data_IF_494092097925
#
_entry.id   IF_494092097925
#
_cell.length_a   1.000
_cell.length_b   1.000
_cell.length_c   1.000
_cell.angle_alpha   90.00
_cell.angle_beta   90.00
_cell.angle_gamma   90.00
#
_symmetry.space_group_name_H-M   'P 1'
#
loop_
_entity.id
_entity.type
_entity.pdbx_description
1 polymer ?
#
# COMPACT_ATOMS: atom_id res chain seq x y z
N UNK A 1 4.13 15.68 -17.25
CA UNK A 1 2.36 15.60 -17.10
C UNK A 1 3.00 15.44 -15.52
N UNK A 2 3.12 13.83 -15.70
CA UNK A 2 2.78 12.86 -14.33
C UNK A 2 3.95 13.02 -13.17
N UNK A 3 5.04 13.62 -13.73
CA UNK A 3 6.14 13.95 -12.29
C UNK A 3 5.71 15.32 -12.20
N UNK A 4 5.08 16.45 -12.61
CA UNK A 4 3.99 17.47 -12.19
C UNK A 4 3.11 16.82 -11.49
N UNK A 5 2.41 15.95 -11.27
CA UNK A 5 1.18 15.44 -10.32
C UNK A 5 1.51 14.58 -9.27
N UNK A 6 3.03 13.96 -9.52
CA UNK A 6 3.69 13.17 -8.20
C UNK A 6 4.13 14.08 -7.43
N UNK A 7 4.99 15.05 -7.64
CA UNK A 7 5.40 16.34 -7.22
C UNK A 7 4.25 17.25 -6.09
N UNK A 8 2.96 17.26 -6.95
CA UNK A 8 1.66 17.72 -5.77
C UNK A 8 1.61 17.24 -4.94
N UNK A 9 1.00 15.17 -5.53
CA UNK A 9 0.74 14.73 -4.33
C UNK A 9 1.98 14.48 -2.87
N UNK A 10 3.03 14.83 -3.60
CA UNK A 10 4.35 14.30 -2.40
C UNK A 10 3.95 15.02 -1.17
N UNK A 11 3.41 15.87 -0.86
CA UNK A 11 3.49 17.13 -0.25
C UNK A 11 2.25 16.80 0.69
N UNK A 12 1.17 16.04 -0.10
CA UNK A 12 -0.25 15.60 0.74
C UNK A 12 -0.52 15.41 1.77
N UNK A 13 0.22 13.83 1.68
CA UNK A 13 0.42 13.16 3.16
C UNK A 13 0.56 13.71 4.44
N UNK A 14 2.18 14.32 4.37
CA UNK A 14 2.79 14.67 5.19
C UNK A 14 2.30 16.22 5.82
N UNK A 15 1.58 16.96 4.84
CA UNK A 15 1.02 18.16 5.13
C UNK A 15 -0.44 17.44 5.98
N UNK A 16 -1.18 16.62 5.71
CA UNK A 16 -2.48 16.49 6.52
C UNK A 16 -2.22 15.61 7.53
N UNK A 17 -1.24 14.77 7.81
CA UNK A 17 -0.68 14.15 8.86
C UNK A 17 -0.35 15.19 10.08
N UNK A 18 0.46 16.56 9.70
CA UNK A 18 0.92 17.43 10.83
C UNK A 18 -0.45 18.41 10.65
N UNK A 19 -1.45 18.62 9.90
CA UNK A 19 -2.25 19.90 10.47
C UNK A 19 -3.39 19.08 11.31
N UNK A 20 -3.81 17.13 10.94
CA UNK A 20 -4.51 16.94 12.46
C UNK A 20 -3.60 16.59 13.29
N UNK A 21 -2.59 16.39 13.70
CA UNK A 21 -1.74 16.76 14.46
C UNK A 21 -1.95 17.63 15.66
N UNK A 22 -2.08 19.02 14.79
CA UNK A 22 -2.37 20.36 15.54
C UNK A 22 -3.90 20.25 15.69
N UNK A 23 -4.65 20.11 14.94
CA UNK A 23 -5.72 20.16 15.37
C UNK A 23 -6.36 19.04 16.52
N UNK A 24 -5.94 17.90 16.52
CA UNK A 24 -6.87 16.80 17.39
C UNK A 24 -5.54 16.29 18.68
N UNK A 25 -6.42 16.68 19.77
CA UNK A 25 -5.59 15.75 20.63
C UNK A 25 -5.40 14.56 20.79
N UNK A 26 -4.10 13.95 21.36
CA UNK A 26 -3.66 12.78 20.69
C UNK A 26 -4.58 11.88 21.05
N UNK A 27 -5.47 11.45 21.81
CA UNK A 27 -6.23 10.97 22.17
C UNK A 27 -7.46 10.66 21.22
N UNK A 28 -7.52 11.61 20.04
CA UNK A 28 -8.55 11.57 19.24
C UNK A 28 -7.74 11.72 17.43
N UNK A 29 -6.48 12.02 17.62
CA UNK A 29 -5.62 11.36 16.64
C UNK A 29 -6.10 10.34 15.78
N UNK A 30 -6.13 9.34 16.58
CA UNK A 30 -6.02 7.70 15.81
C UNK A 30 -6.81 7.75 15.16
N UNK A 31 -9.01 8.02 15.47
CA UNK A 31 -10.02 8.20 14.77
C UNK A 31 -9.81 9.22 13.61
N UNK A 32 -8.96 10.37 13.67
CA UNK A 32 -8.86 11.72 12.73
C UNK A 32 -8.02 10.92 11.56
N UNK A 33 -7.08 10.39 12.12
CA UNK A 33 -5.88 9.62 10.88
C UNK A 33 -6.52 8.15 10.20
N UNK A 34 -7.78 7.48 10.63
CA UNK A 34 -8.49 6.57 10.01
C UNK A 34 -9.27 7.04 9.31
N UNK A 35 -10.03 8.41 9.65
CA UNK A 35 -10.84 9.10 8.76
C UNK A 35 -10.18 9.66 7.58
N UNK A 36 -8.77 9.83 7.92
CA UNK A 36 -7.97 10.75 6.11
C UNK A 36 -8.21 9.31 5.69
N UNK A 37 -7.42 7.86 6.12
CA UNK A 37 -6.86 6.60 5.21
C UNK A 37 -8.85 6.23 4.43
N UNK A 38 -9.46 6.85 5.07
CA UNK A 38 -11.19 6.50 4.15
C UNK A 38 -11.24 7.12 3.41
N UNK A 39 -10.75 8.50 2.99
CA UNK A 39 -10.27 9.32 2.04
C UNK A 39 -10.17 8.58 0.80
N UNK A 40 -8.62 7.77 0.66
CA UNK A 40 -8.33 6.93 -0.08
C UNK A 40 -9.29 5.68 -0.43
N UNK A 41 -9.95 5.15 0.35
CA UNK A 41 -10.89 3.85 -0.19
C UNK A 41 -12.17 4.56 -0.86
N UNK A 42 -12.66 5.68 -0.59
CA UNK A 42 -13.44 6.12 -1.16
C UNK A 42 -13.11 6.46 -2.57
N UNK A 43 -11.94 7.89 -2.71
CA UNK A 43 -11.46 7.95 -4.07
C UNK A 43 -11.01 6.82 -5.08
N UNK A 44 -10.36 5.36 -4.36
CA UNK A 44 -10.36 4.07 -5.63
C UNK A 44 -12.05 3.90 -5.90
N UNK A 45 -13.13 3.66 -4.91
CA UNK A 45 -14.07 2.83 -5.51
C UNK A 45 -14.48 4.01 -6.48
N UNK A 46 -14.80 5.43 -6.31
CA UNK A 46 -14.76 6.69 -7.21
C UNK A 46 -14.64 6.69 -8.42
N UNK A 47 -12.86 6.46 -8.37
CA UNK A 47 -12.31 6.14 -9.95
C UNK A 47 -12.14 4.98 -10.45
N UNK A 48 -12.54 4.31 -10.19
CA UNK A 48 -12.82 2.49 -10.75
C UNK A 48 -14.76 3.01 -11.56
N UNK A 49 -15.29 2.99 -10.09
CA UNK A 49 -16.99 2.96 -11.02
C UNK A 49 -16.75 4.48 -11.81
N UNK A 50 -16.87 5.38 -11.27
CA UNK A 50 -16.86 6.58 -12.22
C UNK A 50 -16.11 6.92 -12.81
N UNK A 51 -14.51 6.58 -12.82
CA UNK A 51 -14.16 6.85 -13.93
C UNK A 51 -14.20 5.62 -15.17
N UNK A 52 -14.18 4.81 -14.86
CA UNK A 52 -14.82 3.50 -15.72
C UNK A 52 -15.52 3.67 -16.62
N UNK A 53 -16.71 4.06 -15.77
CA UNK A 53 -18.24 4.58 -16.65
C UNK A 53 -18.44 5.84 -17.73
N UNK A 54 -17.33 6.68 -17.32
CA UNK A 54 -17.03 8.19 -17.47
C UNK A 54 -16.47 7.61 -18.82
N UNK A 55 -15.57 6.95 -18.55
CA UNK A 55 -14.22 6.51 -19.84
C UNK A 55 -14.84 5.96 -20.79
N UNK A 56 -15.80 5.46 -21.06
CA UNK A 56 -16.20 4.46 -21.72
C UNK A 56 -17.35 5.26 -22.44
N UNK A 57 -17.98 5.82 -21.77
CA UNK A 57 -19.17 6.91 -22.14
C UNK A 57 -18.92 8.13 -23.28
N UNK A 58 -17.49 9.04 -22.88
CA UNK A 58 -17.13 10.15 -22.95
C UNK A 58 -15.63 10.35 -23.17
N UNK A 59 -15.24 9.20 -23.36
CA UNK A 59 -13.54 8.74 -22.91
C UNK A 59 -12.94 9.56 -21.98
N UNK A 60 -11.36 8.79 -22.24
CA UNK A 60 -10.37 8.91 -21.41
C UNK A 60 -10.41 10.65 -20.17
N UNK A 61 -10.54 11.35 -21.83
CA UNK A 61 -9.89 12.74 -21.13
C UNK A 61 -10.89 13.37 -20.59
N UNK A 62 -11.97 13.11 -20.66
CA UNK A 62 -13.29 13.53 -20.17
C UNK A 62 -13.39 13.42 -18.06
N UNK A 63 -13.14 11.90 -18.20
CA UNK A 63 -12.99 11.04 -17.47
C UNK A 63 -11.80 11.70 -16.46
N UNK A 64 -10.80 11.93 -17.07
CA UNK A 64 -9.63 12.73 -16.16
C UNK A 64 -9.49 14.61 -15.48
N UNK A 65 -10.86 15.03 -16.60
CA UNK A 65 -11.07 16.20 -16.26
C UNK A 65 -12.11 16.20 -15.36
N UNK A 66 -13.24 15.04 -14.89
CA UNK A 66 -14.47 15.09 -14.60
C UNK A 66 -14.02 14.41 -12.92
N UNK A 67 -12.77 13.78 -12.49
CA UNK A 67 -12.31 13.26 -11.23
C UNK A 67 -11.50 14.79 -10.83
N UNK A 68 -10.59 15.42 -11.39
CA UNK A 68 -9.93 16.38 -10.89
C UNK A 68 -10.81 17.43 -11.11
N UNK A 69 -11.78 18.10 -11.36
CA UNK A 69 -12.39 19.15 -11.07
C UNK A 69 -12.71 19.24 -10.04
N UNK A 70 -13.60 18.25 -9.33
CA UNK A 70 -13.82 18.20 -7.92
C UNK A 70 -12.51 18.35 -7.14
N UNK A 71 -11.59 17.62 -7.35
CA UNK A 71 -10.19 18.26 -6.66
C UNK A 71 -9.81 19.83 -6.07
N UNK A 72 -9.63 20.52 -7.29
CA UNK A 72 -9.39 21.89 -7.72
C UNK A 72 -11.24 22.52 -6.54
N UNK A 73 -12.12 22.20 -6.44
CA UNK A 73 -13.27 22.66 -6.11
C UNK A 73 -12.76 22.49 -3.97
N UNK A 74 -12.29 21.10 -3.94
CA UNK A 74 -12.29 20.69 -2.73
C UNK A 74 -10.95 21.86 -1.94
N UNK A 75 -9.63 21.95 -3.17
CA UNK A 75 -8.71 22.77 -2.97
C UNK A 75 -9.53 23.95 -2.66
N UNK A 76 -9.97 24.80 -2.83
CA UNK A 76 -10.02 26.21 -3.05
C UNK A 76 -11.42 26.80 -1.99
N UNK A 77 -12.14 25.64 -1.34
CA UNK A 77 -12.92 25.37 -0.26
C UNK A 77 -12.19 25.38 0.99
N UNK A 78 -10.99 24.37 1.26
CA UNK A 78 -10.18 24.15 1.87
C UNK A 78 -9.16 25.55 2.60
N UNK A 79 -8.92 25.84 1.38
CA UNK A 79 -8.31 27.59 1.15
C UNK A 79 -8.73 28.10 2.02
N UNK A 80 -10.15 28.45 1.99
CA UNK A 80 -10.50 29.62 2.63
C UNK A 80 -11.75 28.51 3.87
N UNK A 81 -11.65 28.12 4.26
CA UNK A 81 -12.35 27.18 5.58
C UNK A 81 -10.96 26.62 6.28
N UNK A 82 -10.49 26.49 6.16
CA UNK A 82 -9.01 26.02 6.87
C UNK A 82 -7.96 26.99 7.55
N UNK A 83 -8.59 26.92 8.77
CA UNK A 83 -7.14 27.59 8.94
C UNK A 83 -6.15 27.31 9.81
N UNK A 84 -5.04 27.73 9.84
CA UNK A 84 -3.59 27.02 10.49
C UNK A 84 -3.60 27.10 11.54
N UNK A 85 -3.80 26.02 11.95
CA UNK A 85 -3.22 25.85 13.52
C UNK A 85 -2.28 25.92 14.06
N UNK A 86 -2.38 26.44 15.37
CA UNK A 86 -1.18 26.96 16.16
C UNK A 86 0.11 25.40 16.03
N UNK A 87 0.84 25.57 15.76
CA UNK A 87 2.10 24.38 15.64
C UNK A 87 2.58 23.89 17.06
N UNK A 88 1.93 23.04 17.25
CA UNK A 88 2.38 21.85 18.59
C UNK A 88 1.57 22.22 19.89
N UNK A 89 0.22 22.48 19.43
CA UNK A 89 -0.88 22.92 20.22
C UNK A 89 -0.72 21.84 21.77
N UNK A 90 -0.68 20.61 21.43
CA UNK A 90 -0.87 19.57 22.07
C UNK A 90 0.25 19.12 22.41
N UNK A 91 1.38 19.70 22.02
CA UNK A 91 2.72 18.71 22.69
C UNK A 91 3.17 19.16 24.04
N UNK A 92 3.50 18.32 24.71
CA UNK A 92 3.96 19.01 25.78
C UNK A 92 5.47 19.68 25.85
N UNK A 93 6.44 18.85 25.23
CA UNK A 93 7.63 18.99 25.25
C UNK A 93 7.88 19.34 23.49
N UNK A 94 8.53 19.74 23.01
CA UNK A 94 9.04 19.84 21.39
C UNK A 94 10.29 18.56 21.45
N UNK A 95 10.11 17.63 21.00
CA UNK A 95 11.22 16.64 20.29
C UNK A 95 12.15 17.13 20.21
N UNK A 96 13.49 16.62 20.76
CA UNK A 96 14.47 17.03 20.38
C UNK A 96 14.39 17.21 18.48
N UNK A 97 15.54 17.74 17.86
CA UNK A 97 15.16 18.12 15.98
C UNK A 97 15.95 16.41 15.63
N UNK A 98 14.97 16.13 14.61
CA UNK A 98 15.75 14.96 14.00
C UNK A 98 16.83 14.81 13.43
N UNK A 99 17.31 13.71 13.55
CA UNK A 99 18.78 13.50 12.88
C UNK A 99 18.74 13.69 11.34
N UNK A 100 20.23 13.61 10.92
CA UNK A 100 19.97 14.19 9.19
C UNK A 100 19.57 12.61 9.00
N UNK A 101 19.02 12.94 7.47
CA UNK A 101 18.21 11.84 6.67
C UNK A 101 19.32 10.59 6.75
N UNK A 102 20.40 10.44 6.13
CA UNK A 102 21.18 9.51 5.96
C UNK A 102 22.13 9.01 7.64
N UNK A 103 21.95 9.86 8.66
CA UNK A 103 21.97 9.01 9.62
C UNK A 103 20.87 8.31 10.06
N UNK A 104 19.95 8.47 10.07
CA UNK A 104 18.79 7.79 10.10
C UNK A 104 18.71 6.60 9.35
N UNK A 105 19.15 7.01 7.88
CA UNK A 105 18.69 5.53 7.05
C UNK A 105 20.47 4.68 7.00
N UNK A 106 21.03 4.87 8.35
CA UNK A 106 22.34 4.40 8.10
C UNK A 106 21.55 3.68 9.41
N UNK A 107 21.58 4.54 10.61
CA UNK A 107 21.10 3.27 11.74
C UNK A 107 19.80 2.19 11.63
N UNK A 108 18.79 2.95 10.28
CA UNK A 108 17.87 1.51 10.06
C UNK A 108 18.48 0.58 9.10
N UNK A 109 19.52 0.41 8.41
CA UNK A 109 20.36 -0.34 7.50
C UNK A 109 21.55 -1.11 9.04
N UNK A 110 21.59 -0.73 9.70
CA UNK A 110 22.24 -1.11 10.48
C UNK A 110 21.39 -1.85 11.70
N UNK A 111 19.98 -1.81 11.65
CA UNK A 111 19.59 -2.90 12.72
C UNK A 111 18.47 -3.67 11.56
N UNK A 112 18.81 -5.04 11.95
CA UNK A 112 18.37 -6.09 11.48
C UNK A 112 16.86 -6.05 11.10
N UNK A 113 16.08 -5.79 12.05
CA UNK A 113 14.65 -5.93 12.59
C UNK A 113 14.27 -5.10 11.43
N UNK A 114 14.36 -3.81 11.19
CA UNK A 114 14.05 -2.44 10.64
C UNK A 114 14.61 -2.74 8.90
N UNK A 115 15.86 -3.43 8.37
CA UNK A 115 16.46 -3.76 7.31
C UNK A 115 15.70 -4.58 6.59
N UNK A 116 15.40 -5.77 6.94
CA UNK A 116 13.94 -6.75 6.75
C UNK A 116 12.93 -6.19 6.87
N UNK A 117 12.62 -5.48 7.40
CA UNK A 117 10.90 -4.93 7.85
C UNK A 117 10.98 -3.88 6.61
N UNK A 118 11.63 -2.88 5.79
CA UNK A 118 11.84 -2.30 4.66
C UNK A 118 12.04 -2.58 3.50
N UNK A 119 13.05 -4.16 3.13
CA UNK A 119 12.94 -4.18 2.18
C UNK A 119 11.97 -5.27 1.88
N UNK A 120 10.87 -6.07 2.77
CA UNK A 120 10.02 -6.62 3.02
C UNK A 120 8.99 -5.94 2.53
N UNK A 121 8.41 -4.88 3.33
CA UNK A 121 7.49 -3.86 2.24
C UNK A 121 7.94 -3.62 0.86
N UNK A 122 9.02 -3.09 0.84
CA UNK A 122 9.29 -2.73 -0.42
C UNK A 122 8.74 -3.47 -1.65
N UNK A 123 9.52 -4.65 -1.19
CA UNK A 123 8.77 -6.07 -2.39
C UNK A 123 7.79 -5.90 -2.37
N UNK A 124 6.91 -6.32 -1.51
CA UNK A 124 5.72 -6.49 -1.05
C UNK A 124 4.76 -5.24 -2.21
N UNK A 125 5.12 -3.87 -1.71
CA UNK A 125 4.22 -2.90 -2.35
C UNK A 125 4.62 -3.23 -4.19
N UNK A 126 6.36 -3.18 -4.53
CA UNK A 126 6.63 -3.58 -6.17
C UNK A 126 5.24 -4.67 -6.78
N UNK A 127 5.02 -6.04 -5.50
CA UNK A 127 4.24 -6.67 -6.44
C UNK A 127 2.54 -6.15 -6.31
N UNK A 128 2.58 -5.36 -5.52
CA UNK A 128 1.04 -5.26 -5.08
C UNK A 128 0.44 -4.06 -6.23
N UNK A 129 2.03 -2.73 -6.28
CA UNK A 129 1.25 -1.78 -7.61
C UNK A 129 1.72 -2.52 -8.78
N UNK A 130 2.59 -3.35 -9.37
CA UNK A 130 2.84 -3.84 -10.67
C UNK A 130 1.63 -4.78 -10.76
N UNK A 131 0.93 -5.40 -9.79
CA UNK A 131 -0.60 -6.13 -10.14
C UNK A 131 -1.92 -5.05 -10.80
N UNK A 132 -1.99 -4.52 -9.24
CA UNK A 132 -2.93 -3.68 -9.21
C UNK A 132 -2.92 -1.97 -10.68
N UNK A 133 -2.20 -1.87 -11.18
CA UNK A 133 -2.09 -0.89 -12.48
C UNK A 133 -2.34 -1.90 -13.18
N UNK A 134 -1.89 -3.36 -13.60
CA UNK A 134 -2.31 -4.13 -15.04
C UNK A 134 -3.64 -5.10 -14.80
N UNK A 135 -4.03 -5.30 -13.49
CA UNK A 135 -5.24 -6.14 -13.44
C UNK A 135 -6.19 -5.68 -14.21
N UNK A 136 -6.08 -4.34 -14.19
CA UNK A 136 -7.99 -3.94 -15.39
C UNK A 136 -7.74 -4.41 -16.58
N UNK A 137 -6.46 -4.13 -17.20
CA UNK A 137 -5.96 -4.15 -18.55
C UNK A 137 -6.14 -5.96 -18.68
N UNK A 138 -5.48 -6.36 -17.42
CA UNK A 138 -5.73 -8.30 -17.71
C UNK A 138 -7.30 -8.48 -17.90
N UNK A 139 -7.93 -8.03 -17.48
CA UNK A 139 -9.44 -8.50 -17.51
C UNK A 139 -10.23 -7.97 -18.67
N UNK A 140 -9.96 -6.58 -18.92
CA UNK A 140 -10.32 -6.02 -20.51
C UNK A 140 -9.71 -7.52 -21.61
N UNK A 141 -8.68 -7.70 -21.41
CA UNK A 141 -7.80 -8.46 -22.35
C UNK A 141 -8.14 -9.98 -22.68
N UNK A 142 -8.36 -10.42 -21.33
CA UNK A 142 -8.77 -11.46 -21.26
C UNK A 142 -10.21 -12.43 -21.33
N UNK A 143 -10.89 -11.37 -20.68
CA UNK A 143 -12.28 -11.67 -20.41
C UNK A 143 -13.03 -10.74 -20.82
N UNK A 144 -12.61 -10.23 -21.91
CA UNK A 144 -13.31 -9.01 -23.20
C UNK A 144 -14.20 -8.11 -21.66
N UNK A 145 -13.83 -7.84 -21.26
CA UNK A 145 -14.57 -7.04 -19.70
C UNK A 145 -14.64 -5.36 -20.28
N UNK A 146 -15.98 -4.93 -20.38
CA UNK A 146 -16.01 -3.30 -21.08
C UNK A 146 -15.07 -2.21 -19.65
N UNK A 147 -14.83 -1.23 -20.22
CA UNK A 147 -14.04 -0.38 -18.35
C UNK A 147 -14.80 -0.12 -17.61
N UNK A 148 -16.75 -0.07 -17.56
CA UNK A 148 -17.02 -0.01 -16.58
C UNK A 148 -17.21 -1.36 -16.14
N UNK A 149 -17.53 -2.52 -16.73
CA UNK A 149 -17.32 -3.79 -15.87
C UNK A 149 -16.28 -3.88 -15.11
N UNK A 150 -15.22 -3.64 -15.66
CA UNK A 150 -13.83 -3.66 -14.96
C UNK A 150 -13.82 -3.14 -13.61
N UNK A 151 -14.29 -1.47 -13.67
CA UNK A 151 -14.35 -0.50 -12.88
C UNK A 151 -14.99 -0.85 -11.55
N UNK A 152 -16.03 -1.54 -12.14
CA UNK A 152 -17.47 -2.53 -10.70
C UNK A 152 -16.40 -3.70 -10.10
N UNK A 153 -16.04 -4.39 -11.06
CA UNK A 153 -15.41 -5.33 -10.06
C UNK A 153 -14.05 -5.20 -9.27
N UNK A 154 -13.33 -4.38 -9.95
CA UNK A 154 -12.21 -3.74 -9.15
C UNK A 154 -12.87 -3.19 -8.22
N UNK A 155 -13.35 -2.32 -7.89
CA UNK A 155 -14.33 -1.44 -6.80
C UNK A 155 -15.14 -2.40 -5.64
N UNK A 156 -15.80 -3.37 -6.14
CA UNK A 156 -16.42 -4.57 -5.63
C UNK A 156 -15.51 -5.38 -4.93
N UNK A 157 -14.44 -6.63 -5.84
CA UNK A 157 -13.65 -7.10 -5.15
C UNK A 157 -12.57 -6.77 -4.54
N UNK A 158 -11.63 -5.85 -5.29
CA UNK A 158 -9.99 -5.27 -4.65
C UNK A 158 -10.85 -3.98 -3.96
N UNK A 159 -11.48 -3.49 -3.99
CA UNK A 159 -11.55 -2.06 -3.17
C UNK A 159 -12.70 -2.67 -1.95
N UNK A 160 -13.32 -3.28 -1.67
CA UNK A 160 -14.61 -3.42 -0.49
C UNK A 160 -13.78 -4.72 0.02
N UNK A 161 -13.31 -5.50 -0.47
CA UNK A 161 -12.95 -6.61 0.22
C UNK A 161 -11.28 -6.60 1.07
N UNK A 162 -10.61 -5.66 0.15
CA UNK A 162 -9.45 -5.63 0.55
C UNK A 162 -9.40 -3.95 1.81
N UNK A 163 -10.30 -3.45 1.69
CA UNK A 163 -10.70 -2.68 3.23
C UNK A 163 -10.91 -3.42 3.80
N UNK A 164 -11.80 -4.51 4.18
CA UNK A 164 -12.57 -5.70 5.13
C UNK A 164 -10.92 -5.83 5.27
N UNK A 165 -10.31 -6.87 4.62
CA UNK A 165 -8.91 -7.20 4.81
C UNK A 165 -8.26 -6.46 5.72
N UNK A 166 -7.85 -5.58 5.05
CA UNK A 166 -6.78 -4.38 5.62
C UNK A 166 -7.03 -4.43 7.93
N UNK A 167 -8.59 -3.81 7.84
CA UNK A 167 -8.91 -3.72 9.02
C UNK A 167 -8.82 -4.99 9.61
N UNK A 168 -9.38 -6.26 9.72
CA UNK A 168 -8.91 -7.76 9.90
C UNK A 168 -8.07 -7.41 10.28
N UNK A 169 -7.04 -7.50 9.20
CA UNK A 169 -5.50 -7.53 9.20
C UNK A 169 -4.82 -6.82 10.60
N UNK A 170 -5.01 -5.80 10.53
CA UNK A 170 -4.18 -4.95 11.58
C UNK A 170 -4.91 -5.43 12.84
N UNK A 171 -6.09 -5.67 13.52
CA UNK A 171 -6.56 -6.25 14.61
C UNK A 171 -6.31 -7.62 15.12
N UNK A 172 -5.83 -8.72 13.77
CA UNK A 172 -5.07 -9.60 14.17
C UNK A 172 -3.69 -9.33 14.63
N UNK A 173 -3.04 -8.28 13.82
CA UNK A 173 -1.38 -8.14 14.02
C UNK A 173 -1.64 -7.66 15.30
N UNK A 174 -2.56 -6.73 15.99
CA UNK A 174 -2.45 -6.21 17.25
C UNK A 174 -2.78 -7.38 18.11
N UNK A 175 -3.46 -7.91 17.72
CA UNK A 175 -3.74 -9.44 18.56
C UNK A 175 -2.80 -10.39 18.93
N UNK A 176 -1.40 -10.65 18.05
CA UNK A 176 -0.46 -11.93 18.13
C UNK A 176 0.34 -10.93 18.94
N UNK A 177 0.51 -9.28 18.78
CA UNK A 177 1.77 -8.94 18.74
C UNK A 177 1.86 -8.58 20.40
N UNK A 178 0.35 -8.24 21.07
CA UNK A 178 0.47 -8.61 22.53
C UNK A 178 1.21 -9.34 22.78
N UNK A 179 1.59 -11.12 22.19
CA UNK A 179 2.64 -12.02 22.33
C UNK A 179 3.87 -11.54 22.46
N UNK A 180 3.82 -10.79 21.25
CA UNK A 180 5.23 -10.43 21.23
C UNK A 180 5.30 -10.31 19.45
N UNK A 181 5.95 -8.95 19.23
CA UNK A 181 5.82 -8.69 17.98
C UNK A 181 6.02 -9.49 16.79
N UNK A 182 6.88 -10.34 16.62
CA UNK A 182 7.46 -11.36 16.03
C UNK A 182 6.19 -12.61 15.38
N UNK A 183 5.30 -12.83 16.77
CA UNK A 183 3.75 -13.17 16.14
C UNK A 183 2.96 -12.55 14.86
N UNK A 184 2.92 -11.12 15.05
CA UNK A 184 2.44 -10.58 14.18
C UNK A 184 2.87 -10.55 12.92
N UNK A 185 4.30 -10.42 12.92
CA UNK A 185 4.86 -10.09 11.36
C UNK A 185 4.71 -12.24 10.91
N UNK A 186 5.26 -12.76 11.60
CA UNK A 186 4.87 -14.41 11.25
C UNK A 186 3.77 -14.30 10.70
N UNK A 187 2.29 -13.47 11.30
CA UNK A 187 1.06 -13.41 10.14
C UNK A 187 1.17 -12.92 8.67
N UNK A 188 2.10 -12.09 8.63
CA UNK A 188 2.12 -11.20 7.66
C UNK A 188 3.06 -12.23 6.24
N UNK A 189 3.98 -13.27 7.11
CA UNK A 189 4.40 -14.22 5.91
C UNK A 189 3.98 -15.25 5.73
N UNK A 190 2.43 -15.97 6.46
CA UNK A 190 1.79 -17.40 6.24
C UNK A 190 0.99 -16.95 5.15
N UNK A 191 0.17 -15.15 5.42
CA UNK A 191 -0.57 -14.46 4.36
C UNK A 191 -0.37 -15.12 2.55
N UNK A 192 1.23 -14.82 2.01
CA UNK A 192 1.58 -14.88 0.98
C UNK A 192 0.96 -16.36 0.69
N UNK A 193 1.53 -17.36 1.27
CA UNK A 193 1.77 -18.75 1.18
C UNK A 193 0.19 -19.33 0.39
N UNK A 194 -0.73 -18.64 1.29
CA UNK A 194 -1.90 -18.82 0.61
C UNK A 194 -3.05 -18.23 -0.08
N UNK A 195 -2.42 -16.91 -0.17
CA UNK A 195 -3.01 -15.72 -1.47
C UNK A 195 -2.51 -16.02 -2.12
N UNK A 196 -1.27 -15.75 -2.59
CA UNK A 196 -0.77 -16.22 -4.12
C UNK A 196 -0.58 -16.91 -4.71
N UNK A 197 -0.60 -18.45 -4.18
CA UNK A 197 -1.08 -19.53 -5.34
C UNK A 197 -1.98 -19.10 -6.22
N UNK A 198 -3.75 -19.08 -4.96
CA UNK A 198 -4.97 -19.03 -5.61
C UNK A 198 -4.98 -17.65 -6.43
N UNK A 199 -4.04 -16.74 -6.62
CA UNK A 199 -3.89 -15.36 -7.11
C UNK A 199 -3.77 -16.00 -8.56
N UNK A 200 -2.33 -16.58 -8.74
CA UNK A 200 -1.85 -17.45 -10.09
C UNK A 200 -2.94 -17.90 -10.46
N UNK A 201 -3.37 -19.16 -9.98
CA UNK A 201 -4.73 -19.82 -9.80
C UNK A 201 -6.03 -19.24 -11.38
N UNK A 202 -6.03 -17.65 -10.38
CA UNK A 202 -7.05 -16.97 -10.40
C UNK A 202 -6.93 -16.19 -12.02
N UNK A 203 -5.46 -16.26 -12.24
CA UNK A 203 -4.88 -15.06 -13.50
C UNK A 203 -4.82 -16.29 -14.78
N UNK A 204 -4.66 -17.48 -14.29
CA UNK A 204 -4.52 -18.84 -15.52
C UNK A 204 -5.55 -19.12 -15.69
N UNK A 205 -6.91 -18.90 -15.17
CA UNK A 205 -8.04 -19.48 -15.49
C UNK A 205 -8.67 -18.85 -16.91
N UNK A 206 -9.44 -19.60 -17.89
CA UNK A 206 -10.18 -19.29 -18.86
C UNK A 206 -11.53 -18.47 -18.37
N UNK A 207 -12.58 -19.20 -17.63
CA UNK A 207 -13.48 -18.83 -17.08
C UNK A 207 -13.17 -17.87 -16.42
N UNK A 208 -14.29 -16.47 -16.43
CA UNK A 208 -14.06 -15.33 -15.34
C UNK A 208 -14.63 -15.29 -13.79
N UNK A 209 -15.58 -16.58 -13.95
CA UNK A 209 -16.73 -16.69 -12.77
C UNK A 209 -15.09 -17.77 -11.67
N UNK A 210 -14.59 -18.83 -12.48
CA UNK A 210 -13.85 -19.68 -11.74
C UNK A 210 -12.59 -18.50 -11.34
N UNK A 211 -12.19 -17.69 -12.14
CA UNK A 211 -11.10 -16.65 -11.85
C UNK A 211 -11.22 -15.82 -10.65
N UNK A 212 -12.65 -15.58 -10.63
CA UNK A 212 -13.32 -14.32 -9.43
C UNK A 212 -13.46 -15.28 -8.25
N UNK A 213 -13.71 -16.81 -7.95
CA UNK A 213 -13.44 -17.56 -6.71
C UNK A 213 -12.14 -17.44 -6.70
N UNK A 214 -11.09 -17.57 -7.64
CA UNK A 214 -9.81 -17.77 -6.55
C UNK A 214 -9.54 -16.22 -6.59
N UNK A 215 -9.75 -15.24 -6.36
CA UNK A 215 -9.34 -13.65 -6.70
C UNK A 215 -10.14 -13.47 -5.06
N UNK A 216 -11.33 -13.94 -4.57
CA UNK A 216 -11.85 -13.75 -3.24
C UNK A 216 -10.56 -13.58 -2.17
N UNK A 217 -9.97 -14.61 -1.60
CA UNK A 217 -8.98 -14.31 -0.55
C UNK A 217 -7.76 -13.47 -0.78
N UNK A 218 -7.23 -14.02 -2.34
CA UNK A 218 -6.17 -12.54 -2.48
C UNK A 218 -6.72 -10.93 -2.96
N UNK A 219 -7.97 -11.07 -2.84
CA UNK A 219 -8.55 -9.39 -2.78
C UNK A 219 -8.74 -8.98 -1.52
N UNK A 220 -9.30 -10.10 -0.40
CA UNK A 220 -9.14 -9.80 1.05
C UNK A 220 -7.79 -9.70 1.45
N UNK A 221 -6.54 -10.24 1.10
CA UNK A 221 -5.44 -9.95 1.32
C UNK A 221 -4.97 -8.50 0.92
N UNK A 222 -5.07 -8.02 0.03
CA UNK A 222 -4.53 -7.05 -1.01
C UNK A 222 -3.61 -6.26 -0.32
N UNK A 223 -4.42 -5.33 1.45
CA UNK A 223 -3.96 -4.08 2.00
C UNK A 223 -3.51 -4.96 3.30
N UNK A 224 -3.21 -6.04 3.64
CA UNK A 224 -3.27 -6.95 5.05
C UNK A 224 -1.76 -6.48 5.47
N UNK A 225 -0.77 -5.90 5.24
CA UNK A 225 0.63 -5.84 4.69
C UNK A 225 0.92 -4.20 5.55
N UNK A 226 0.02 -3.65 4.68
CA UNK A 226 0.70 -1.60 5.05
C UNK A 226 0.37 -1.49 6.49
N UNK A 227 -0.85 -1.40 6.90
CA UNK A 227 -0.96 -0.55 8.59
C UNK A 227 -0.41 -1.36 9.42
N UNK A 228 0.34 -2.80 9.73
CA UNK A 228 1.55 -3.53 10.51
C UNK A 228 2.74 -2.89 10.09
N UNK A 229 3.06 -2.82 9.20
CA UNK A 229 4.64 -2.47 8.87
C UNK A 229 4.85 -1.04 9.34
N UNK A 230 3.65 0.06 8.48
CA UNK A 230 4.02 1.29 9.17
C UNK A 230 3.79 1.17 10.45
N UNK A 231 3.40 0.57 11.47
CA UNK A 231 3.41 0.37 13.00
C UNK A 231 4.60 -0.39 13.53
N UNK A 232 5.01 -1.08 12.95
CA UNK A 232 6.45 -1.61 13.06
C UNK A 232 7.82 -0.49 12.87
N UNK A 233 7.96 0.00 11.75
CA UNK A 233 8.62 0.87 11.27
C UNK A 233 8.45 2.08 12.51
N UNK A 234 7.57 2.63 12.62
CA UNK A 234 7.53 3.27 14.16
C UNK A 234 8.28 2.65 15.63
N UNK A 235 7.34 1.23 15.74
CA UNK A 235 7.75 1.20 16.68
C UNK A 235 9.42 0.67 17.23
N UNK A 236 10.10 0.49 16.10
CA UNK A 236 10.97 -0.03 15.64
C UNK A 236 12.21 0.71 15.62
N UNK A 237 11.58 2.38 15.61
CA UNK A 237 12.59 3.54 15.23
C UNK A 237 12.70 4.32 16.77
N UNK A 238 13.98 4.71 16.98
CA UNK A 238 13.94 5.70 18.33
C UNK A 238 12.89 6.49 17.90
N UNK A 239 12.19 7.13 19.00
CA UNK A 239 11.27 8.47 19.21
C UNK A 239 11.97 9.46 18.27
N UNK A 240 13.00 9.81 18.63
CA UNK A 240 13.60 11.27 17.38
C UNK A 240 13.89 10.74 15.85
N UNK A 241 13.87 9.76 15.73
CA UNK A 241 13.78 9.06 13.78
C UNK A 241 12.29 8.62 13.28
N UNK A 242 11.53 8.42 14.00
CA UNK A 242 10.33 8.00 13.71
C UNK A 242 9.60 8.36 12.60
N UNK A 243 9.39 9.49 12.55
CA UNK A 243 9.00 10.71 11.42
C UNK A 243 9.98 10.45 10.24
N UNK A 244 11.43 10.68 10.37
CA UNK A 244 12.31 10.39 9.03
C UNK A 244 12.16 8.70 8.73
N UNK A 245 12.11 7.62 9.56
CA UNK A 245 12.16 6.09 9.09
C UNK A 245 10.96 5.92 8.67
N UNK A 246 9.97 7.03 8.59
CA UNK A 246 8.44 6.06 8.20
C UNK A 246 8.70 6.90 6.83
N UNK A 247 9.33 8.64 6.06
CA UNK A 247 9.46 8.94 5.51
C UNK A 247 10.49 8.48 4.70
N UNK A 248 11.75 7.46 4.99
CA UNK A 248 12.88 6.65 4.39
C UNK A 248 11.82 5.10 3.63
N UNK A 249 10.60 4.39 4.42
CA UNK A 249 9.90 3.36 4.10
C UNK A 249 8.80 4.28 3.23
N UNK A 250 8.25 4.75 3.37
CA UNK A 250 7.37 5.83 2.08
C UNK A 250 7.90 5.88 0.32
N UNK A 251 9.33 6.66 1.03
CA UNK A 251 10.38 6.73 -0.53
C UNK A 251 10.42 5.31 -0.82
N UNK A 252 10.64 4.31 -0.24
CA UNK A 252 10.97 2.85 -0.86
C UNK A 252 10.17 2.55 -1.31
N UNK A 253 8.87 2.24 -0.58
CA UNK A 253 7.66 1.68 -1.43
C UNK A 253 7.14 2.56 -2.17
N UNK A 254 7.46 3.59 -2.48
CA UNK A 254 6.74 4.49 -3.67
C UNK A 254 8.00 5.01 -4.99
N UNK A 255 9.31 4.79 -4.91
CA UNK A 255 10.58 5.21 -5.83
C UNK A 255 10.53 3.32 -6.60
N UNK A 256 10.53 2.37 -5.77
CA UNK A 256 10.74 0.87 -5.95
C UNK A 256 9.81 0.13 -6.63
N UNK A 257 8.44 0.89 -5.58
CA UNK A 257 7.36 0.10 -5.38
C UNK A 257 6.46 0.35 -6.78
N UNK A 258 5.79 1.57 -6.39
CA UNK A 258 5.15 2.22 -7.74
C UNK A 258 5.80 2.62 -9.29
N UNK A 259 7.60 2.70 -8.91
CA UNK A 259 7.97 3.36 -10.25
C UNK A 259 8.48 1.98 -10.97
N UNK A 260 8.97 0.96 -10.08
CA UNK A 260 9.42 -0.14 -10.92
C UNK A 260 8.52 -1.37 -11.25
N UNK A 261 7.36 -1.70 -9.82
CA UNK A 261 6.35 -2.59 -10.43
C UNK A 261 5.45 -2.70 -11.64
N UNK A 262 4.87 -2.03 -12.10
CA UNK A 262 3.91 -1.57 -13.40
C UNK A 262 5.23 -2.07 -14.65
N UNK A 263 6.19 -1.00 -14.38
CA UNK A 263 7.18 -1.30 -15.42
C UNK A 263 7.48 -2.96 -15.53
N UNK A 264 8.19 -3.30 -14.63
CA UNK A 264 8.89 -4.97 -14.56
C UNK A 264 7.66 -6.36 -14.94
N UNK A 265 6.18 -5.41 -14.60
CA UNK A 265 5.25 -6.45 -14.95
C UNK A 265 4.78 -6.38 -16.56
N UNK A 266 5.21 -4.42 -17.23
CA UNK A 266 4.91 -4.54 -18.71
C UNK A 266 5.73 -5.21 -19.75
N UNK A 267 7.28 -5.25 -19.02
CA UNK A 267 8.66 -5.64 -20.08
C UNK A 267 8.53 -7.35 -19.80
N UNK A 268 8.11 -7.61 -18.39
CA UNK A 268 7.57 -9.08 -18.40
C UNK A 268 7.19 -9.71 -19.81
N UNK A 269 5.41 -8.87 -19.78
CA UNK A 269 4.40 -9.63 -20.26
C UNK A 269 5.23 -9.50 -21.94
N UNK A 270 5.82 -7.94 -22.13
CA UNK A 270 6.23 -8.33 -23.64
C UNK A 270 7.56 -9.19 -23.80
N UNK A 271 8.38 -9.33 -23.30
CA UNK A 271 8.97 -10.36 -22.86
C UNK A 271 8.49 -12.02 -23.38
N UNK A 272 7.50 -11.95 -22.89
CA UNK A 272 6.49 -13.30 -22.96
C UNK A 272 5.33 -13.14 -24.13
N UNK A 273 5.51 -12.32 -24.51
CA UNK A 273 4.34 -12.08 -26.06
C UNK A 273 4.52 -12.67 -27.15
N UNK A 274 5.88 -13.18 -27.45
CA UNK A 274 6.29 -14.10 -28.82
C UNK A 274 5.96 -15.27 -28.16
N UNK A 275 5.65 -15.85 -27.20
CA UNK A 275 5.58 -17.79 -26.36
C UNK A 275 4.19 -17.49 -26.05
N UNK A 276 3.09 -16.48 -25.72
CA UNK A 276 2.27 -16.38 -25.12
C UNK A 276 1.03 -15.79 -25.54
N UNK A 277 1.63 -14.93 -26.72
CA UNK A 277 0.32 -13.93 -27.75
C UNK A 277 -0.63 -13.05 -26.49
N UNK A 278 -1.92 -13.07 -26.59
CA UNK A 278 -2.63 -12.19 -25.73
C UNK A 278 -2.53 -12.74 -24.42
N UNK A 279 -2.43 -14.03 -23.87
CA UNK A 279 -2.39 -14.57 -22.34
C UNK A 279 -1.01 -13.84 -21.81
N UNK A 280 0.17 -13.63 -22.53
CA UNK A 280 1.26 -13.07 -22.06
C UNK A 280 1.45 -12.16 -20.71
N UNK A 281 0.28 -11.07 -20.68
CA UNK A 281 -0.25 -10.58 -19.34
C UNK A 281 -0.35 -11.53 -18.49
N UNK A 282 -1.54 -12.33 -18.21
CA UNK A 282 -1.61 -12.95 -17.36
C UNK A 282 -0.55 -13.74 -16.93
N UNK A 283 0.30 -14.75 -17.96
CA UNK A 283 1.80 -15.30 -17.44
C UNK A 283 2.77 -14.40 -16.54
N UNK A 284 2.85 -13.07 -17.01
CA UNK A 284 3.36 -12.35 -16.43
C UNK A 284 3.21 -11.99 -14.99
N UNK A 285 1.73 -11.62 -15.04
CA UNK A 285 1.25 -11.29 -13.61
C UNK A 285 1.25 -12.21 -12.45
N UNK A 286 1.07 -13.80 -13.41
CA UNK A 286 1.36 -15.01 -12.48
C UNK A 286 2.89 -15.32 -11.62
N UNK A 287 4.03 -14.62 -13.10
CA UNK A 287 5.53 -14.98 -12.10
C UNK A 287 5.40 -13.62 -11.42
N UNK A 288 4.85 -12.59 -11.69
CA UNK A 288 4.98 -11.52 -10.62
C UNK A 288 4.86 -11.38 -9.20
N UNK A 289 3.97 -12.81 -9.13
CA UNK A 289 3.59 -12.88 -7.79
C UNK A 289 4.38 -13.36 -6.75
N UNK A 290 5.22 -14.29 -7.51
CA UNK A 290 6.35 -14.83 -7.00
C UNK A 290 7.04 -13.78 -5.64
N UNK A 291 7.10 -12.47 -5.88
CA UNK A 291 7.53 -11.24 -5.05
C UNK A 291 7.15 -11.56 -3.82
N UNK A 292 5.90 -12.04 -4.02
CA UNK A 292 4.95 -12.22 -2.37
C UNK A 292 5.54 -12.77 -1.44
N UNK A 293 6.52 -13.87 -1.64
CA UNK A 293 7.41 -14.68 -0.83
C UNK A 293 8.58 -14.51 -1.12
N UNK A 294 9.15 -13.81 -1.47
CA UNK A 294 10.17 -12.76 -1.33
C UNK A 294 10.33 -11.86 0.00
N UNK A 295 9.09 -11.02 -0.22
CA UNK A 295 8.71 -10.07 0.62
C UNK A 295 8.41 -10.40 2.01
N UNK A 296 7.44 -11.56 1.87
CA UNK A 296 7.09 -12.73 3.14
C UNK A 296 8.33 -12.93 3.83
N UNK A 297 9.65 -13.96 3.18
CA UNK A 297 11.05 -14.43 3.54
C UNK A 297 11.67 -13.21 4.38
N UNK A 298 11.63 -11.80 4.23
CA UNK A 298 11.93 -10.80 4.95
C UNK A 298 11.14 -9.90 5.95
N UNK A 299 9.39 -10.72 5.89
CA UNK A 299 9.06 -10.36 7.35
C UNK A 299 8.91 -11.34 8.32
N UNK A 300 9.53 -12.65 7.85
CA UNK A 300 9.91 -13.76 8.58
C UNK A 300 11.62 -13.22 9.53
N UNK A 301 12.24 -12.77 8.74
CA UNK A 301 13.84 -12.71 8.83
C UNK A 301 13.68 -11.53 10.06
N UNK A 302 12.64 -10.60 9.72
CA UNK A 302 12.41 -9.51 10.94
C UNK A 302 11.72 -10.11 11.74
N UNK A 303 10.90 -10.90 12.30
CA UNK A 303 10.40 -11.62 13.17
C UNK A 303 11.43 -12.34 14.20
N UNK A 304 12.51 -12.85 13.14
CA UNK A 304 13.40 -13.77 13.78
C UNK A 304 14.49 -12.47 14.45
N UNK A 305 14.83 -11.13 13.87
CA UNK A 305 15.74 -10.56 14.53
C UNK A 305 15.61 -9.78 15.90
N UNK A 306 13.93 -9.44 15.85
CA UNK A 306 13.43 -9.24 17.19
C UNK A 306 13.20 -10.22 18.18
N UNK A 307 13.38 -11.91 17.77
CA UNK A 307 12.80 -12.28 19.20
C UNK A 307 14.50 -12.38 19.44
N UNK A 308 15.59 -12.68 18.71
CA UNK A 308 17.04 -12.79 19.31
C UNK A 308 17.14 -11.49 19.94
N UNK A 309 16.62 -10.23 19.36
CA UNK A 309 17.18 -9.20 20.64
C UNK A 309 16.54 -9.16 21.42
N UNK A 310 15.37 -9.68 21.72
CA UNK A 310 15.01 -9.58 22.86
C UNK A 310 15.27 -10.86 23.59
N UNK A 311 15.21 -12.26 23.35
CA UNK A 311 16.72 -13.20 24.43
C UNK A 311 17.95 -12.68 24.44
N UNK A 312 18.32 -11.76 23.67
CA UNK A 312 19.60 -11.13 24.58
C UNK A 312 19.42 -9.59 25.57
N UNK A 313 18.33 -9.05 25.50
CA UNK A 313 17.53 -8.06 26.91
C UNK A 313 17.34 -9.34 28.37
N UNK A 314 17.19 -10.38 27.64
CA UNK A 314 17.00 -10.64 29.28
C UNK A 314 18.07 -12.23 29.41
N UNK A 315 18.64 -12.07 29.09
CA UNK A 315 20.14 -12.66 29.29
C UNK A 315 21.42 -11.64 29.86
N UNK A 316 20.90 -10.08 30.20
CA UNK A 316 21.75 -9.40 30.74
C UNK A 316 21.21 -8.81 31.73
#
# INVERSE_FOLDING_TARGET
LRICVGIGEAGVNPASHSIIADYFPPKRRGFAMATLMLGGSFGMILGFVGGGFIAESYGWRIALVSVGLPGLLLAAVMARLLKEPGRGTFEAETPPPPPPILTTAAAMWGNPALRHLVAGATIAAMMSYGITQWLPTFFMRTHDLSQSETGMMMAGVFGILGAIGALVAGKWFDRLSLRGFQYGLWMLTIVPFISMPLFMLGLLADNLTIAMLFFIIPAFAANYFMGPILAMVQTLSPVNMRAVSSAIQMLCINLVGLGLGPLLVGMLSDLLSPRYGDDALGVALAYFTILGFWGALHCWLCGRAIAKQQAQQQAQ
#
